data_IF_002075621469
#
_entry.id   IF_002075621469
#
_cell.length_a   1.000
_cell.length_b   1.000
_cell.length_c   1.000
_cell.angle_alpha   90.00
_cell.angle_beta   90.00
_cell.angle_gamma   90.00
#
_symmetry.space_group_name_H-M   'P 1'
#
loop_
_entity.id
_entity.type
_entity.pdbx_description
1 polymer ?
#
# COMPACT_ATOMS: atom_id res chain seq x y z
N UNK A 1 20.37 13.72 -17.49
CA UNK A 1 19.51 12.99 -15.92
C UNK A 1 18.46 13.66 -14.97
N UNK A 2 18.11 14.43 -15.29
CA UNK A 2 16.38 14.90 -14.67
C UNK A 2 15.38 14.21 -15.58
N UNK A 3 15.63 13.92 -17.30
CA UNK A 3 14.88 12.92 -17.74
C UNK A 3 14.75 11.56 -17.69
N UNK A 4 15.91 10.81 -17.65
CA UNK A 4 15.96 9.47 -17.01
C UNK A 4 15.22 9.28 -15.92
N UNK A 5 15.44 10.26 -15.02
CA UNK A 5 14.70 9.68 -13.51
C UNK A 5 13.67 9.22 -13.14
N UNK A 6 12.30 10.23 -13.61
CA UNK A 6 10.90 9.62 -13.76
C UNK A 6 10.20 8.57 -14.51
N UNK A 7 11.23 7.88 -16.11
CA UNK A 7 11.11 6.11 -16.08
C UNK A 7 11.86 5.21 -15.08
N UNK A 8 12.68 5.76 -14.50
CA UNK A 8 13.20 4.82 -13.46
C UNK A 8 12.29 4.69 -12.81
N UNK A 9 11.38 5.77 -11.65
CA UNK A 9 10.47 5.66 -10.72
C UNK A 9 9.43 5.27 -11.51
N UNK A 10 9.52 5.04 -12.31
CA UNK A 10 7.58 4.84 -12.90
C UNK A 10 7.93 3.11 -13.10
N UNK A 11 9.41 2.30 -13.66
CA UNK A 11 9.53 1.47 -14.08
C UNK A 11 9.77 0.40 -12.72
N UNK A 12 10.24 1.12 -11.62
CA UNK A 12 10.52 0.28 -10.01
C UNK A 12 9.07 0.61 -9.49
N UNK A 13 8.68 1.44 -9.90
CA UNK A 13 6.83 1.72 -9.14
C UNK A 13 6.09 0.26 -9.90
N UNK A 14 6.27 0.10 -11.38
CA UNK A 14 5.61 -0.99 -11.63
C UNK A 14 6.09 -2.24 -11.27
N UNK A 15 7.41 -2.05 -11.40
CA UNK A 15 8.13 -3.75 -11.09
C UNK A 15 7.65 -4.19 -9.76
N UNK A 16 7.63 -3.19 -8.27
CA UNK A 16 6.85 -3.79 -7.12
C UNK A 16 5.49 -3.86 -7.70
N UNK A 17 4.53 -3.10 -7.89
CA UNK A 17 3.21 -3.58 -8.39
C UNK A 17 2.76 -5.23 -8.83
N UNK A 18 3.97 -5.30 -10.00
CA UNK A 18 3.78 -6.88 -10.66
C UNK A 18 3.99 -7.77 -9.56
N UNK A 19 4.82 -7.55 -8.64
CA UNK A 19 5.71 -8.60 -7.53
C UNK A 19 4.27 -8.64 -6.80
N UNK A 20 3.50 -7.98 -6.16
CA UNK A 20 3.31 -7.76 -4.95
C UNK A 20 1.62 -8.35 -5.68
N UNK A 21 1.25 -8.37 -6.94
CA UNK A 21 -0.27 -9.28 -7.19
C UNK A 21 0.18 -10.40 -7.72
N UNK A 22 1.86 -10.97 -8.62
CA UNK A 22 1.57 -11.76 -8.80
C UNK A 22 2.39 -13.38 -7.04
N UNK A 23 3.21 -12.29 -6.41
CA UNK A 23 3.83 -13.03 -5.43
C UNK A 23 3.26 -12.91 -3.57
N UNK A 24 2.91 -11.61 -3.58
CA UNK A 24 2.19 -11.77 -2.10
C UNK A 24 1.10 -11.79 -1.69
N UNK A 25 0.45 -11.41 -2.97
CA UNK A 25 -0.98 -12.05 -3.06
C UNK A 25 -1.35 -13.81 -2.46
N UNK A 26 -1.10 -14.84 -3.61
CA UNK A 26 -0.99 -16.00 -3.35
C UNK A 26 -0.80 -16.50 -2.39
N UNK A 27 1.04 -16.05 -1.21
CA UNK A 27 1.16 -16.15 -0.53
C UNK A 27 0.49 -15.45 1.17
N UNK A 28 -0.58 -14.63 0.75
CA UNK A 28 -1.30 -14.35 1.56
C UNK A 28 -2.74 -15.27 2.13
N UNK A 29 -3.08 -15.89 0.83
CA UNK A 29 -4.38 -16.51 0.32
C UNK A 29 -3.60 -18.19 1.15
N UNK A 30 -2.55 -18.94 0.75
CA UNK A 30 -1.17 -19.49 1.82
C UNK A 30 -1.56 -19.85 3.43
N UNK A 31 -0.99 -18.69 3.57
CA UNK A 31 -1.20 -18.16 5.11
C UNK A 31 -2.37 -17.86 5.46
N UNK A 32 -3.30 -17.07 4.99
CA UNK A 32 -5.17 -17.39 5.55
C UNK A 32 -5.42 -18.69 5.64
N UNK A 33 -4.69 -19.80 4.85
CA UNK A 33 -5.09 -21.36 5.09
C UNK A 33 -4.95 -21.85 6.13
N UNK A 34 -3.41 -21.66 6.22
CA UNK A 34 -2.54 -22.00 7.48
C UNK A 34 -2.73 -21.50 8.75
N UNK A 35 -3.38 -20.15 8.95
CA UNK A 35 -3.76 -19.41 10.16
C UNK A 35 -5.35 -19.86 10.41
N UNK A 36 -5.90 -20.70 9.81
CA UNK A 36 -7.52 -20.80 9.73
C UNK A 36 -8.35 -19.53 9.69
N UNK A 37 -7.81 -18.50 9.48
CA UNK A 37 -8.63 -16.84 9.16
C UNK A 37 -9.21 -17.04 7.82
N UNK A 38 -10.35 -15.82 7.54
CA UNK A 38 -10.29 -15.78 6.47
C UNK A 38 -9.95 -15.04 5.66
N UNK A 39 -9.59 -14.95 4.13
CA UNK A 39 -9.02 -14.29 3.38
C UNK A 39 -9.50 -12.82 3.12
N UNK A 40 -10.24 -12.76 3.88
CA UNK A 40 -10.45 -11.10 3.97
C UNK A 40 -9.59 -10.45 4.99
N UNK A 41 -9.62 -11.32 6.34
CA UNK A 41 -9.18 -10.60 7.65
C UNK A 41 -7.60 -10.47 6.97
N UNK A 42 -7.28 -11.62 6.60
CA UNK A 42 -5.51 -11.74 6.24
C UNK A 42 -5.10 -10.66 5.20
N UNK A 43 -6.16 -9.98 4.11
CA UNK A 43 -5.80 -9.09 3.14
C UNK A 43 -5.78 -7.46 4.14
N UNK A 44 -6.69 -7.09 5.33
CA UNK A 44 -7.27 -6.16 5.63
C UNK A 44 -6.03 -6.18 6.68
N UNK A 45 -5.35 -7.45 7.48
CA UNK A 45 -4.20 -7.19 8.04
C UNK A 45 -2.56 -7.05 7.44
N UNK A 46 -2.66 -8.47 7.06
CA UNK A 46 -1.24 -7.93 6.24
C UNK A 46 -0.94 -7.66 5.20
N UNK A 47 -1.70 -7.45 4.13
CA UNK A 47 -1.88 -6.71 3.12
C UNK A 47 -1.43 -5.30 3.48
N UNK A 48 -1.99 -5.06 3.95
CA UNK A 48 -2.31 -3.52 4.69
C UNK A 48 -1.10 -3.05 5.47
N UNK A 49 -0.66 -3.80 6.39
CA UNK A 49 0.78 -3.95 7.35
C UNK A 49 1.71 -3.92 6.19
N UNK A 50 1.86 -4.79 5.20
CA UNK A 50 2.94 -5.18 4.50
C UNK A 50 3.47 -3.77 3.38
N UNK A 51 2.06 -3.11 2.52
CA UNK A 51 2.15 -2.07 1.95
C UNK A 51 2.84 -0.54 2.80
N UNK A 52 2.61 -0.61 4.35
CA UNK A 52 2.89 0.50 5.26
C UNK A 52 4.33 0.41 5.42
N UNK A 53 4.92 -1.24 5.33
CA UNK A 53 6.26 -1.30 5.78
C UNK A 53 7.61 -0.43 5.19
N UNK A 54 7.64 -0.04 3.84
CA UNK A 54 8.94 0.90 3.09
C UNK A 54 8.48 2.64 3.57
N UNK A 55 7.20 2.93 4.25
CA UNK A 55 7.05 3.66 4.69
C UNK A 55 7.36 4.17 6.45
N UNK A 56 7.36 3.39 6.96
CA UNK A 56 7.75 2.70 8.24
C UNK A 56 9.24 3.10 8.52
N UNK A 57 9.55 2.20 6.93
CA UNK A 57 11.39 2.06 7.06
C UNK A 57 11.63 3.61 6.87
N UNK A 58 11.38 4.26 6.19
CA UNK A 58 11.76 5.78 5.71
C UNK A 58 11.48 6.75 6.49
N UNK A 59 10.17 6.27 7.61
CA UNK A 59 9.97 7.09 8.60
C UNK A 59 11.00 7.06 9.71
N UNK A 60 11.11 5.91 9.57
CA UNK A 60 12.15 5.40 10.93
C UNK A 60 13.35 6.47 10.86
N UNK A 61 13.78 6.17 9.83
CA UNK A 61 15.38 6.67 9.35
C UNK A 61 15.18 8.40 9.23
N UNK A 62 13.83 9.13 8.87
CA UNK A 62 13.76 10.11 9.13
C UNK A 62 14.07 10.87 10.29
N UNK A 63 13.27 9.95 11.44
CA UNK A 63 13.63 10.11 12.92
C UNK A 63 15.20 9.93 13.36
N UNK A 64 15.17 9.36 12.92
CA UNK A 64 17.05 9.18 13.64
C UNK A 64 17.76 9.20 12.76
N UNK A 65 18.26 9.55 11.67
CA UNK A 65 18.88 9.79 11.14
C UNK A 65 19.24 11.73 10.64
N UNK A 66 18.23 12.12 10.22
CA UNK A 66 18.15 13.19 9.51
C UNK A 66 17.60 14.10 11.08
N UNK A 67 17.23 13.59 12.21
CA UNK A 67 17.28 14.17 13.64
C UNK A 67 16.44 15.55 13.24
N UNK A 68 14.93 15.41 12.73
CA UNK A 68 14.42 16.38 11.92
C UNK A 68 13.26 16.47 12.24
N UNK A 69 11.91 17.46 12.21
CA UNK A 69 10.86 17.08 12.69
C UNK A 69 9.80 16.72 10.96
N UNK A 70 10.57 16.11 9.95
CA UNK A 70 10.50 15.46 8.99
C UNK A 70 9.99 14.29 9.59
N UNK A 71 10.51 13.16 10.29
CA UNK A 71 10.52 11.74 10.92
C UNK A 71 8.79 11.87 11.04
N UNK A 72 8.43 12.69 12.10
CA UNK A 72 7.09 12.72 12.59
C UNK A 72 6.21 13.56 11.70
N UNK A 73 6.54 14.15 10.73
CA UNK A 73 5.15 15.32 9.91
C UNK A 73 4.77 13.42 8.87
N UNK A 74 5.76 12.80 8.89
CA UNK A 74 5.71 11.55 7.72
C UNK A 74 5.07 10.38 7.91
N UNK A 75 5.13 10.10 9.04
CA UNK A 75 4.45 9.40 9.88
C UNK A 75 2.89 10.14 10.21
N UNK A 76 2.52 11.00 10.44
CA UNK A 76 1.28 11.40 11.07
C UNK A 76 0.79 11.73 9.45
N UNK A 77 1.13 12.41 8.41
CA UNK A 77 0.59 12.88 7.16
C UNK A 77 0.61 11.35 6.53
N UNK A 78 1.21 10.44 6.82
CA UNK A 78 0.87 9.18 6.30
C UNK A 78 -0.60 8.14 6.76
N UNK A 79 -0.63 8.00 8.01
CA UNK A 79 -1.43 7.55 8.89
C UNK A 79 -2.88 8.59 8.26
N UNK A 80 -2.70 9.62 8.42
CA UNK A 80 -4.09 10.48 8.01
C UNK A 80 -4.49 10.02 6.01
N UNK A 81 -3.12 10.14 5.53
CA UNK A 81 -3.85 9.97 3.75
C UNK A 81 -4.21 8.37 3.69
N UNK A 82 -3.65 7.29 4.62
CA UNK A 82 -4.21 5.96 4.87
C UNK A 82 -5.35 5.83 5.20
N UNK A 83 -6.02 6.99 6.07
CA UNK A 83 -7.43 6.55 6.60
C UNK A 83 -8.59 7.55 5.78
N UNK A 84 -8.00 8.75 5.46
CA UNK A 84 -9.09 9.69 4.52
C UNK A 84 -8.70 9.58 2.91
N UNK A 85 -7.21 9.34 2.40
CA UNK A 85 -7.51 9.23 1.10
C UNK A 85 -7.25 7.79 0.49
N UNK A 86 -7.61 7.33 0.89
CA UNK A 86 -7.44 5.81 0.71
C UNK A 86 -8.66 5.06 0.93
N UNK A 87 -9.40 5.36 1.79
CA UNK A 87 -11.06 5.09 1.89
C UNK A 87 -11.70 6.18 1.02
N UNK A 88 -11.31 7.05 1.05
CA UNK A 88 -12.40 8.30 -0.03
C UNK A 88 -12.30 7.60 -1.70
N UNK A 89 -10.88 7.35 -2.01
CA UNK A 89 -10.45 6.57 -3.27
C UNK A 89 -11.28 5.47 -3.58
N UNK A 90 -10.75 4.66 -2.47
CA UNK A 90 -11.88 3.36 -2.71
C UNK A 90 -13.56 3.41 -2.14
N UNK A 91 -13.83 4.34 -1.70
CA UNK A 91 -15.41 4.51 -1.99
C UNK A 91 -15.84 5.57 -3.20
N UNK A 92 -15.29 5.97 -3.93
CA UNK A 92 -15.28 6.66 -5.36
C UNK A 92 -15.43 5.76 -6.55
N UNK A 93 -14.38 4.77 -6.54
CA UNK A 93 -14.20 3.53 -7.65
C UNK A 93 -14.96 2.54 -6.78
N UNK A 94 -15.50 2.28 -5.70
CA UNK A 94 -16.36 1.07 -5.47
C UNK A 94 -17.73 1.81 -5.66
N UNK A 95 -18.04 3.06 -6.31
CA UNK A 95 -18.98 3.44 -6.45
C UNK A 95 -19.43 2.95 -8.51
N UNK A 96 -18.14 3.60 -8.78
CA UNK A 96 -18.06 2.91 -9.99
C UNK A 96 -18.20 1.45 -10.16
N UNK A 97 -17.60 1.31 -9.72
CA UNK A 97 -17.46 -0.47 -9.20
C UNK A 97 -18.92 -1.37 -9.46
N UNK A 98 -19.65 -0.78 -8.81
CA UNK A 98 -21.24 -1.23 -8.34
C UNK A 98 -22.08 -0.83 -9.79
N UNK A 99 -21.69 0.72 -10.37
CA UNK A 99 -22.53 0.61 -11.79
C UNK A 99 -22.36 0.11 -12.58
N UNK A 100 -21.11 -0.76 -12.76
CA UNK A 100 -20.66 -1.62 -13.96
C UNK A 100 -21.10 -3.14 -13.75
N UNK A 101 -21.19 -3.50 -12.37
CA UNK A 101 -21.76 -4.63 -11.83
C UNK A 101 -23.51 -5.04 -11.76
N UNK A 102 -23.83 -3.94 -12.12
CA UNK A 102 -25.82 -4.01 -12.05
C UNK A 102 -25.68 -3.69 -13.86
N UNK A 103 -24.89 -3.44 -14.54
CA UNK A 103 -24.91 -3.59 -16.24
C UNK A 103 -24.82 -5.42 -16.72
N UNK A 104 -24.50 -5.99 -15.85
CA UNK A 104 -24.21 -7.70 -16.32
C UNK A 104 -25.28 -8.49 -15.49
#
# INVERSE_FOLDING_TARGET
MVIAAPFLSLYLLLGITLTCEHYLLPSLVCLSHRLGTSDHVAGATFLAAGSSAPELVTSFLGVFVTHGDVGVNTIVGSAVYNILGICALCCLLSRTVRDVCQLK
#
